data_IF_151964800170
#
_entry.id   IF_151964800170
#
_cell.length_a   1.000
_cell.length_b   1.000
_cell.length_c   1.000
_cell.angle_alpha   90.00
_cell.angle_beta   90.00
_cell.angle_gamma   90.00
#
_symmetry.space_group_name_H-M   'P 1'
#
loop_
_entity.id
_entity.type
_entity.pdbx_description
1 polymer ?
#
# COMPACT_ATOMS: atom_id res chain seq x y z
N UNK A 1 3.19 -3.40 18.80
CA UNK A 1 2.96 -3.00 17.70
C UNK A 1 4.28 -1.61 17.82
N UNK A 2 4.61 -1.17 16.90
CA UNK A 2 5.78 -0.44 16.48
C UNK A 2 5.11 0.91 16.32
N UNK A 3 5.47 2.11 17.34
CA UNK A 3 4.48 3.70 17.69
C UNK A 3 4.85 4.06 16.10
N UNK A 4 4.17 5.01 15.89
CA UNK A 4 4.98 5.73 14.56
C UNK A 4 4.81 6.84 15.09
N UNK A 5 6.44 7.43 14.18
CA UNK A 5 6.78 8.94 14.58
C UNK A 5 6.00 9.92 14.32
N UNK A 6 6.13 11.17 15.02
CA UNK A 6 5.49 12.27 14.23
C UNK A 6 5.47 12.86 12.83
N UNK A 7 6.63 12.64 12.62
CA UNK A 7 6.50 12.84 11.08
C UNK A 7 5.80 11.82 10.26
N UNK A 8 6.51 11.29 10.52
CA UNK A 8 5.68 9.13 9.99
C UNK A 8 3.89 9.90 9.63
N UNK A 9 3.78 9.88 10.92
CA UNK A 9 1.98 10.39 11.20
C UNK A 9 2.06 11.37 9.92
N UNK A 10 2.76 12.37 10.28
CA UNK A 10 2.15 14.00 9.54
C UNK A 10 2.31 13.83 7.76
N UNK A 11 3.08 12.93 7.50
CA UNK A 11 3.37 12.67 6.08
C UNK A 11 2.75 11.45 5.45
N UNK A 12 1.88 10.49 6.23
CA UNK A 12 0.89 9.55 6.05
C UNK A 12 -0.66 10.31 6.04
N UNK A 13 -0.78 10.96 6.97
CA UNK A 13 -1.84 12.18 7.13
C UNK A 13 -2.46 13.40 5.50
N UNK A 14 -1.00 13.61 5.37
CA UNK A 14 -1.00 14.50 3.96
C UNK A 14 -1.02 13.15 3.03
N UNK A 15 -0.60 12.30 2.94
CA UNK A 15 -0.72 10.99 1.55
C UNK A 15 -2.66 11.16 1.78
N UNK A 16 -3.15 10.82 2.68
CA UNK A 16 -4.54 10.84 3.35
C UNK A 16 -5.59 11.27 2.34
N UNK A 17 -5.16 12.95 2.75
CA UNK A 17 -5.76 14.11 2.60
C UNK A 17 -5.56 14.02 0.97
N UNK A 18 -4.36 14.06 0.54
CA UNK A 18 -4.32 13.88 -0.98
C UNK A 18 -4.94 12.58 -1.67
N UNK A 19 -4.78 11.49 -1.63
CA UNK A 19 -5.70 10.64 -2.36
C UNK A 19 -6.85 10.59 -1.90
N UNK A 20 -7.60 11.11 -0.68
CA UNK A 20 -9.10 11.68 -1.00
C UNK A 20 -9.65 13.04 -1.91
N UNK A 21 -8.77 14.18 -1.95
CA UNK A 21 -9.36 14.68 -2.57
C UNK A 21 -9.00 14.05 -4.09
N UNK A 22 -7.68 13.35 -4.52
CA UNK A 22 -7.67 12.73 -5.53
C UNK A 22 -8.65 12.06 -6.17
N UNK A 23 -9.38 11.20 -5.19
CA UNK A 23 -10.87 10.64 -5.89
C UNK A 23 -11.23 11.23 -6.17
N UNK A 24 -11.45 12.32 -5.53
CA UNK A 24 -13.32 13.28 -5.65
C UNK A 24 -12.78 14.35 -6.50
N UNK A 25 -11.38 14.76 -6.88
CA UNK A 25 -10.84 16.07 -8.23
C UNK A 25 -10.25 15.66 -9.31
N UNK A 26 -9.11 14.22 -8.86
CA UNK A 26 -8.30 13.73 -9.90
C UNK A 26 -6.72 14.86 -9.47
N UNK A 27 -5.86 13.94 -9.36
CA UNK A 27 -4.50 13.24 -8.81
C UNK A 27 -3.69 15.29 -9.11
N UNK A 28 -3.96 15.49 -9.77
CA UNK A 28 -3.15 17.06 -10.72
C UNK A 28 -3.90 17.95 -9.56
N UNK A 29 -4.93 18.26 -9.35
CA UNK A 29 -5.76 19.43 -8.66
C UNK A 29 -5.46 19.29 -6.90
N UNK A 30 -6.00 18.04 -6.93
CA UNK A 30 -5.49 17.67 -5.15
C UNK A 30 -4.13 18.14 -4.90
N UNK A 31 -2.89 17.63 -6.06
CA UNK A 31 -1.29 18.28 -5.85
C UNK A 31 -1.40 19.28 -5.37
N UNK A 32 -1.84 20.36 -6.58
CA UNK A 32 -1.64 21.81 -6.65
C UNK A 32 -2.41 22.00 -5.40
N UNK A 33 -3.76 21.96 -4.93
CA UNK A 33 -4.55 22.33 -4.15
C UNK A 33 -3.76 22.51 -2.30
N UNK A 34 -3.20 21.18 -2.04
CA UNK A 34 -2.30 20.36 -1.12
C UNK A 34 -0.59 21.34 -0.41
N UNK A 35 0.04 21.74 -2.00
CA UNK A 35 1.17 21.73 -1.94
C UNK A 35 1.89 23.00 -2.74
N UNK A 36 0.87 23.85 -3.59
CA UNK A 36 1.05 24.60 -3.74
C UNK A 36 2.00 24.69 -5.12
N UNK A 37 2.27 23.28 -5.68
CA UNK A 37 3.46 22.79 -6.40
C UNK A 37 2.78 22.06 -7.93
N UNK A 38 3.43 22.40 -8.69
CA UNK A 38 3.33 21.77 -10.12
C UNK A 38 3.07 20.20 -10.26
N UNK A 39 2.19 19.34 -10.33
CA UNK A 39 2.13 18.33 -10.22
C UNK A 39 2.84 18.10 -11.74
N UNK A 40 3.66 16.91 -11.54
CA UNK A 40 4.48 16.13 -12.84
C UNK A 40 3.40 14.60 -13.24
N UNK A 41 2.51 14.83 -13.70
CA UNK A 41 2.21 13.87 -14.49
C UNK A 41 3.09 12.64 -15.29
N UNK A 42 2.55 11.48 -15.07
CA UNK A 42 3.24 10.26 -15.92
C UNK A 42 2.60 10.23 -17.75
N UNK A 43 2.90 10.20 -18.51
CA UNK A 43 2.29 10.24 -19.62
C UNK A 43 1.34 9.01 -19.76
N UNK A 44 2.44 8.01 -19.64
CA UNK A 44 1.91 5.99 -19.15
C UNK A 44 0.85 6.14 -18.34
N UNK A 45 0.76 6.79 -17.11
CA UNK A 45 -0.33 6.48 -16.27
C UNK A 45 -1.55 7.66 -16.36
N UNK A 46 -2.27 7.94 -17.05
CA UNK A 46 -3.03 9.30 -17.36
C UNK A 46 -4.12 9.07 -16.16
N UNK A 47 -4.50 9.96 -15.36
CA UNK A 47 -5.41 10.24 -14.24
C UNK A 47 -4.94 9.89 -13.35
N UNK A 48 -3.66 8.77 -12.97
CA UNK A 48 -3.72 8.12 -11.72
C UNK A 48 -2.76 8.88 -10.81
N UNK A 49 -2.86 9.05 -9.03
CA UNK A 49 -1.94 9.45 -8.49
C UNK A 49 -0.34 8.66 -8.41
N UNK A 50 0.71 10.12 -8.69
CA UNK A 50 1.67 9.47 -9.15
C UNK A 50 2.79 10.46 -7.62
N UNK A 51 3.10 10.49 -6.65
CA UNK A 51 3.56 11.15 -5.94
C UNK A 51 4.46 10.40 -4.93
N UNK A 52 5.15 10.68 -4.15
CA UNK A 52 6.48 10.56 -3.26
C UNK A 52 6.52 11.41 -2.00
N UNK A 53 6.39 10.46 -0.92
CA UNK A 53 7.10 11.06 0.78
C UNK A 53 8.55 10.33 0.65
N UNK A 54 9.17 11.47 1.20
CA UNK A 54 10.16 11.83 1.55
C UNK A 54 10.94 11.73 2.24
N UNK A 55 11.50 10.52 3.11
CA UNK A 55 11.67 9.74 4.01
C UNK A 55 13.27 9.61 4.08
N UNK A 56 13.75 10.04 5.29
CA UNK A 56 15.63 10.05 5.39
C UNK A 56 15.52 8.48 5.47
N UNK A 57 17.16 8.43 5.30
CA UNK A 57 17.45 6.52 5.39
C UNK A 57 17.12 6.58 6.84
N UNK A 58 16.99 5.06 7.35
CA UNK A 58 16.59 4.67 8.84
C UNK A 58 15.40 5.63 9.31
N UNK A 59 14.75 5.95 8.47
CA UNK A 59 13.21 6.80 8.68
C UNK A 59 11.86 5.78 8.86
N UNK A 60 12.50 4.60 8.76
CA UNK A 60 11.40 3.64 8.68
C UNK A 60 10.41 3.66 7.64
N UNK A 61 11.05 3.59 6.51
CA UNK A 61 10.33 3.69 4.67
C UNK A 61 9.29 2.45 4.58
N UNK A 62 10.08 1.29 4.90
CA UNK A 62 9.29 -0.48 4.57
C UNK A 62 8.26 0.33 5.41
N UNK A 63 8.17 0.73 6.84
CA UNK A 63 6.93 0.67 8.17
C UNK A 63 5.97 1.55 7.02
N UNK A 64 6.34 2.62 6.86
CA UNK A 64 5.22 3.82 6.11
C UNK A 64 4.72 3.52 5.11
N UNK A 65 5.41 2.76 4.03
CA UNK A 65 4.61 1.70 2.54
C UNK A 65 3.66 1.04 3.30
N UNK A 66 3.64 0.06 4.24
CA UNK A 66 2.94 -0.71 5.06
C UNK A 66 1.18 0.18 5.15
N UNK A 67 1.39 1.20 5.78
CA UNK A 67 0.22 2.23 6.41
C UNK A 67 -0.18 2.46 4.93
N UNK A 68 0.92 2.99 4.07
CA UNK A 68 0.53 3.59 2.68
C UNK A 68 -0.69 3.22 1.66
N UNK A 69 -0.48 1.59 2.08
CA UNK A 69 -0.97 0.66 1.23
C UNK A 69 -2.37 1.04 1.79
N UNK A 70 -2.80 0.26 2.92
CA UNK A 70 -3.85 0.75 3.61
C UNK A 70 -4.65 1.96 3.47
N UNK A 71 -4.04 3.48 3.09
CA UNK A 71 -4.85 4.24 2.96
C UNK A 71 -4.74 4.28 1.51
N UNK A 72 -4.12 4.31 0.39
CA UNK A 72 -4.35 4.00 -0.46
C UNK A 72 -5.33 3.18 -1.51
N UNK A 73 -5.67 2.19 -0.41
CA UNK A 73 -6.88 1.34 -0.92
C UNK A 73 -8.12 1.75 -0.54
N UNK A 74 -8.26 2.66 0.40
CA UNK A 74 -9.21 2.83 1.34
C UNK A 74 -9.65 4.26 0.90
N UNK A 75 -8.71 5.08 0.80
CA UNK A 75 -9.37 6.26 0.24
C UNK A 75 -9.16 6.96 -1.47
N UNK A 76 -8.47 6.22 -2.12
CA UNK A 76 -8.30 6.62 -3.88
C UNK A 76 -8.91 5.14 -3.94
N UNK A 77 -8.45 3.87 -3.69
CA UNK A 77 -9.67 2.74 -4.85
C UNK A 77 -11.05 2.32 -4.35
N UNK A 78 -11.23 3.35 -2.79
CA UNK A 78 -12.27 2.02 -2.41
C UNK A 78 -12.64 1.00 -2.35
N UNK A 79 -11.48 0.08 -2.70
CA UNK A 79 -12.13 -1.22 -3.28
C UNK A 79 -11.92 -2.48 -1.76
N UNK A 80 -12.44 -3.33 -1.86
CA UNK A 80 -12.54 -4.14 -1.14
C UNK A 80 -11.33 -5.39 -0.86
N UNK A 81 -11.01 -5.67 -2.12
CA UNK A 81 -9.55 -6.68 -3.02
C UNK A 81 -8.79 -5.49 -3.37
N UNK A 82 -7.60 -5.79 -3.54
CA UNK A 82 -6.10 -4.99 -3.89
C UNK A 82 -5.23 -5.56 -3.68
N UNK A 83 -4.23 -5.56 -4.86
CA UNK A 83 -2.86 -6.16 -5.26
C UNK A 83 -2.32 -4.84 -5.58
N UNK A 84 -0.98 -4.86 -4.88
CA UNK A 84 0.16 -3.95 -4.75
C UNK A 84 1.52 -5.01 -5.17
N UNK A 85 2.17 -3.85 -6.03
CA UNK A 85 3.29 -4.37 -6.05
C UNK A 85 4.34 -3.30 -6.36
N UNK A 86 4.71 -4.14 -5.40
CA UNK A 86 6.31 -3.46 -4.25
C UNK A 86 7.40 -3.62 -5.08
N UNK A 87 8.24 -2.34 -5.40
CA UNK A 87 9.35 -2.49 -6.18
C UNK A 87 10.70 -2.18 -5.58
N UNK A 88 11.84 -2.44 -5.25
CA UNK A 88 12.62 -2.26 -4.74
C UNK A 88 13.77 -2.51 -5.75
N UNK A 89 15.23 -1.60 -4.98
CA UNK A 89 16.40 -1.34 -6.20
C UNK A 89 17.33 -2.50 -6.25
N UNK A 90 17.17 -4.07 -5.13
CA UNK A 90 18.13 -4.69 -5.43
C UNK A 90 17.24 -5.79 -4.67
N UNK A 91 18.01 -7.43 -4.90
CA UNK A 91 17.64 -8.65 -4.35
C UNK A 91 17.74 -8.45 -3.03
N UNK A 92 18.73 -8.13 -2.71
CA UNK A 92 19.15 -8.16 -0.99
C UNK A 92 17.66 -7.05 -0.20
N UNK A 93 17.50 -5.86 -0.95
CA UNK A 93 16.08 -5.31 -0.39
C UNK A 93 14.76 -6.02 -0.32
N UNK A 94 14.86 -7.08 -1.36
CA UNK A 94 14.02 -7.77 -1.88
C UNK A 94 13.53 -9.00 -0.76
N UNK A 95 14.43 -9.15 -0.80
CA UNK A 95 14.31 -10.82 0.20
C UNK A 95 14.50 -10.41 1.98
N UNK A 96 15.15 -9.36 2.07
CA UNK A 96 14.95 -8.55 3.46
C UNK A 96 12.81 -8.03 4.06
N UNK A 97 12.71 -7.34 2.94
CA UNK A 97 11.06 -7.13 2.93
C UNK A 97 10.16 -7.98 2.74
N UNK A 98 10.39 -9.18 1.40
CA UNK A 98 9.77 -9.83 2.13
C UNK A 98 9.90 -10.86 3.05
N UNK A 99 10.95 -11.27 3.52
CA UNK A 99 10.77 -11.97 4.70
C UNK A 99 10.12 -11.22 6.10
N UNK A 100 10.63 -9.90 6.34
CA UNK A 100 9.76 -9.13 7.04
C UNK A 100 8.45 -9.23 6.81
N UNK A 101 7.77 -9.20 5.69
CA UNK A 101 6.36 -8.78 5.06
C UNK A 101 5.58 -10.15 5.46
N UNK A 102 6.21 -11.54 5.41
CA UNK A 102 5.57 -12.75 5.75
C UNK A 102 5.78 -13.46 7.20
N UNK A 103 6.61 -12.48 7.76
CA UNK A 103 6.45 -12.82 9.34
C UNK A 103 5.42 -12.42 10.00
N UNK A 104 4.57 -12.91 10.13
CA UNK A 104 2.91 -12.42 11.06
C UNK A 104 3.45 -11.93 13.02
N UNK A 105 4.63 -12.27 13.01
CA UNK A 105 5.35 -11.67 14.19
C UNK A 105 5.90 -10.67 13.62
N UNK A 106 6.46 -9.75 12.38
CA UNK A 106 7.00 -9.04 12.49
C UNK A 106 6.41 -7.55 12.50
N UNK A 107 6.53 -6.29 12.77
CA UNK A 107 5.83 -5.37 12.65
C UNK A 107 5.43 -4.75 11.76
N UNK A 108 6.11 -4.96 10.14
CA UNK A 108 5.68 -4.64 9.20
C UNK A 108 4.34 -5.57 8.52
N UNK A 109 4.56 -6.69 9.03
CA UNK A 109 3.17 -7.55 8.67
C UNK A 109 2.05 -7.01 9.92
N UNK A 110 2.20 -6.99 11.38
CA UNK A 110 0.92 -6.15 11.89
C UNK A 110 0.78 -5.50 11.31
N UNK A 111 1.33 -3.70 11.09
CA UNK A 111 0.97 -2.82 10.57
C UNK A 111 0.28 -2.84 9.13
N UNK A 112 0.49 -3.59 8.28
CA UNK A 112 0.22 -3.75 6.91
C UNK A 112 -1.35 -4.66 7.18
N UNK A 113 -1.65 -5.69 8.16
CA UNK A 113 -3.12 -6.19 8.27
C UNK A 113 -3.71 -5.25 8.82
N UNK A 114 -3.38 -4.94 9.67
CA UNK A 114 -4.19 -3.79 10.61
C UNK A 114 -4.51 -2.44 9.51
N UNK A 115 -3.71 -1.87 8.22
CA UNK A 115 -4.42 -0.97 7.92
C UNK A 115 -4.63 -1.94 6.40
N UNK A 116 -4.37 -3.05 6.11
CA UNK A 116 -5.68 -3.60 4.35
C UNK A 116 -6.73 -3.90 5.91
N UNK A 117 -7.10 -3.77 6.62
CA UNK A 117 -8.08 -4.65 7.26
C UNK A 117 -8.30 -6.10 7.65
N UNK A 118 -7.56 -6.71 7.89
CA UNK A 118 -7.70 -8.06 7.81
C UNK A 118 -6.55 -8.69 7.06
N UNK A 119 -6.47 -10.25 6.78
CA UNK A 119 -5.42 -10.98 6.05
C UNK A 119 -4.77 -10.53 4.79
N UNK A 120 -3.43 -10.38 4.95
CA UNK A 120 -2.36 -10.39 3.40
C UNK A 120 -1.89 -11.25 3.39
N UNK A 121 -1.91 -11.72 1.56
CA UNK A 121 -1.18 -12.63 1.13
C UNK A 121 0.11 -11.70 0.46
N UNK A 122 1.37 -12.56 1.00
CA UNK A 122 2.45 -11.81 0.15
C UNK A 122 3.16 -12.72 -0.38
N UNK A 123 3.65 -12.54 -1.58
CA UNK A 123 4.09 -13.15 -2.31
C UNK A 123 5.46 -12.82 -3.34
N UNK A 124 6.31 -13.17 -3.66
CA UNK A 124 7.19 -13.19 -4.62
C UNK A 124 6.89 -13.13 -5.89
N UNK A 125 6.93 -12.23 -6.66
CA UNK A 125 6.58 -11.98 -7.89
C UNK A 125 7.27 -13.16 -9.03
N UNK A 126 8.40 -14.38 -8.16
CA UNK A 126 7.93 -15.90 -9.09
C UNK A 126 6.84 -16.58 -9.07
N UNK A 127 6.33 -16.75 -7.73
CA UNK A 127 4.66 -17.11 -6.80
C UNK A 127 3.75 -16.30 -7.90
N UNK A 128 3.77 -15.15 -7.91
CA UNK A 128 2.94 -14.49 -8.45
C UNK A 128 2.05 -14.82 -9.48
N UNK A 129 3.02 -15.47 -10.40
CA UNK A 129 2.67 -16.34 -11.86
C UNK A 129 1.87 -17.34 -11.74
N UNK A 130 1.78 -17.86 -11.01
CA UNK A 130 0.82 -18.85 -10.50
C UNK A 130 -0.24 -18.13 -9.52
N UNK A 131 -0.60 -17.07 -9.45
CA UNK A 131 -1.86 -16.85 -8.92
C UNK A 131 -3.21 -17.51 -9.53
N UNK A 132 -4.10 -17.74 -9.01
CA UNK A 132 -5.25 -18.02 -9.60
C UNK A 132 -6.51 -17.26 -9.42
N UNK A 133 -7.62 -16.88 -9.82
CA UNK A 133 -8.58 -16.20 -9.71
C UNK A 133 -9.08 -16.78 -8.14
N UNK A 134 -8.99 -18.04 -7.80
CA UNK A 134 -9.26 -18.19 -6.38
C UNK A 134 -8.86 -17.72 -5.18
N UNK A 135 -7.35 -17.68 -5.92
CA UNK A 135 -6.27 -17.15 -4.61
C UNK A 135 -6.72 -15.32 -4.55
N UNK A 136 -6.83 -14.77 -5.55
CA UNK A 136 -7.31 -13.16 -5.16
C UNK A 136 -9.06 -12.93 -4.67
N UNK A 137 -9.62 -14.20 -5.48
CA UNK A 137 -11.24 -14.47 -4.85
C UNK A 137 -11.18 -15.28 -3.39
N UNK A 138 -12.14 -14.78 -2.27
CA UNK A 138 -11.92 -15.48 -1.23
C UNK A 138 -12.73 -16.95 -1.57
N UNK A 139 -12.52 -17.62 -1.08
CA UNK A 139 -13.07 -19.17 -0.85
C UNK A 139 -14.01 -19.05 0.22
N UNK A 140 -13.97 -18.79 0.91
CA UNK A 140 -15.13 -18.99 2.04
C UNK A 140 -16.51 -17.68 1.79
N UNK A 141 -17.32 -18.42 1.47
CA UNK A 141 -18.56 -17.91 1.41
C UNK A 141 -19.13 -18.96 2.73
N UNK A 142 -19.08 -18.12 3.61
CA UNK A 142 -19.66 -18.41 5.40
C UNK A 142 -20.88 -17.15 5.34
N UNK A 143 -22.12 -17.66 5.48
CA UNK A 143 -23.03 -16.63 6.61
C UNK A 143 -22.83 -15.96 7.74
N UNK A 144 -22.12 -15.14 7.41
CA UNK A 144 -21.92 -14.34 8.76
C UNK A 144 -21.45 -12.60 8.37
N UNK A 145 -21.37 -12.26 9.65
CA UNK A 145 -21.03 -10.68 9.78
C UNK A 145 -19.88 -10.17 9.15
N UNK A 146 -19.82 -10.04 7.64
CA UNK A 146 -19.07 -8.91 7.03
C UNK A 146 -17.08 -9.47 7.64
N UNK A 147 -16.47 -10.45 7.72
CA UNK A 147 -14.94 -10.17 7.36
C UNK A 147 -14.53 -11.26 6.05
N UNK A 148 -14.81 -10.36 5.01
CA UNK A 148 -13.59 -10.68 3.84
C UNK A 148 -12.53 -9.24 3.87
N UNK A 149 -11.50 -9.57 3.70
CA UNK A 149 -10.93 -9.39 2.42
C UNK A 149 -9.40 -9.17 2.37
N UNK A 150 -8.89 -10.88 1.58
CA UNK A 150 -7.86 -11.11 1.15
C UNK A 150 -7.16 -9.96 0.18
N UNK A 151 -6.02 -8.64 1.10
CA UNK A 151 -4.77 -8.30 -0.34
C UNK A 151 -3.99 -8.99 -0.68
N UNK A 152 -3.43 -8.69 -1.52
CA UNK A 152 -1.99 -9.35 -2.09
C UNK A 152 -1.33 -8.16 -2.33
N UNK A 153 0.33 -8.55 -1.63
CA UNK A 153 1.17 -7.89 -2.20
C UNK A 153 1.87 -8.78 -3.11
N UNK A 154 2.58 -8.69 -4.16
CA UNK A 154 3.65 -9.05 -5.06
C UNK A 154 4.75 -7.95 -4.87
N UNK A 155 6.19 -8.65 -4.11
CA UNK A 155 7.23 -8.06 -4.44
C UNK A 155 8.12 -7.85 -5.59
N UNK A 156 8.20 -7.49 -6.70
CA UNK A 156 9.08 -7.41 -7.48
C UNK A 156 10.66 -7.06 -7.48
N UNK A 157 11.05 -7.17 -8.66
CA UNK A 157 13.00 -6.67 -8.83
C UNK A 157 13.05 -5.67 -10.27
#
# INVERSE_FOLDING_TARGET
MMELRQYQEQSLEALESYLRLAEEHGAKMAFLHQTERPYRAVPQLPGLPYVCLRIPTGGGKTLMACHALGIAAKEFLQAEQSVCLWLVPSNAIREQTLSALRDRGHPYRQALEEKCGGLVTVMDLSESLYVTRGTLADRRRSPGPRRSRSRAIVAGT
#
